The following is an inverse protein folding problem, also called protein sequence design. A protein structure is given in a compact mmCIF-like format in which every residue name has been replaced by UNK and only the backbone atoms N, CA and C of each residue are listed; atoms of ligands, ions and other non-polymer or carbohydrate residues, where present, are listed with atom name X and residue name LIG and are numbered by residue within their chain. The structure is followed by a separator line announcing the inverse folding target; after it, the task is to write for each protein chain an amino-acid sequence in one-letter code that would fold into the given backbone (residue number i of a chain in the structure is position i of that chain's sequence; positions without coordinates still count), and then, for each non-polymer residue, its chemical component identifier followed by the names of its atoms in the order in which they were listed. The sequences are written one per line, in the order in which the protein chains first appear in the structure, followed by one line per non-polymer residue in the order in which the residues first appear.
data_IF_167810206311
#
_entry.id   IF_167810206311
#
_cell.length_a   1.000
_cell.length_b   1.000
_cell.length_c   1.000
_cell.angle_alpha   90.00
_cell.angle_beta   90.00
_cell.angle_gamma   90.00
#
_symmetry.space_group_name_H-M   'P 1'
#
loop_
_entity.id
_entity.type
_entity.pdbx_description
1 polymer ?
#
# COMPACT_ATOMS: atom_id res chain seq x y z
N UNK A 1 -39.62 -42.56 -14.07
CA UNK A 1 -39.82 -41.30 -13.82
C UNK A 1 -38.69 -40.26 -13.00
N UNK A 2 -37.79 -39.57 -13.78
CA UNK A 2 -36.78 -38.71 -13.38
C UNK A 2 -36.87 -37.71 -13.27
N UNK A 3 -36.49 -36.86 -11.88
CA UNK A 3 -36.03 -35.47 -11.69
C UNK A 3 -34.99 -35.24 -11.17
N UNK A 4 -34.27 -35.19 -12.29
CA UNK A 4 -33.00 -34.07 -11.95
C UNK A 4 -33.08 -32.86 -12.05
N UNK A 5 -33.28 -32.18 -10.42
CA UNK A 5 -33.24 -30.93 -10.08
C UNK A 5 -31.79 -30.10 -10.35
N UNK A 6 -31.34 -29.66 -11.86
CA UNK A 6 -30.20 -28.85 -11.98
C UNK A 6 -31.04 -27.53 -11.63
N UNK A 7 -30.16 -26.99 -11.12
CA UNK A 7 -30.08 -25.72 -10.67
C UNK A 7 -29.38 -25.22 -11.29
N UNK A 8 -29.52 -24.05 -12.40
CA UNK A 8 -28.61 -23.22 -13.21
C UNK A 8 -27.79 -22.56 -12.03
N UNK A 9 -26.31 -22.54 -11.93
CA UNK A 9 -25.37 -21.62 -11.68
C UNK A 9 -25.82 -20.84 -12.76
N UNK A 10 -26.00 -19.41 -12.73
CA UNK A 10 -26.03 -18.50 -13.06
C UNK A 10 -24.81 -17.61 -12.65
N UNK A 11 -23.45 -18.02 -13.25
CA UNK A 11 -22.32 -17.25 -13.09
C UNK A 11 -22.46 -15.85 -14.01
N UNK A 12 -22.62 -14.91 -12.92
CA UNK A 12 -22.82 -13.29 -13.25
C UNK A 12 -21.35 -13.02 -13.33
N UNK A 13 -20.94 -12.56 -14.32
CA UNK A 13 -19.74 -12.68 -14.80
C UNK A 13 -20.09 -10.74 -15.23
N UNK A 14 -19.92 -10.30 -13.82
CA UNK A 14 -20.09 -8.78 -14.27
C UNK A 14 -18.79 -8.35 -14.98
N UNK A 15 -18.45 -8.06 -15.81
CA UNK A 15 -17.38 -7.18 -16.28
C UNK A 15 -18.02 -5.78 -16.19
N UNK A 16 -18.08 -5.14 -15.04
CA UNK A 16 -18.33 -4.03 -14.28
C UNK A 16 -17.40 -2.36 -14.98
N UNK A 17 -17.95 -2.42 -15.93
CA UNK A 17 -17.28 -0.77 -16.10
C UNK A 17 -17.43 0.13 -14.96
N UNK A 18 -16.98 0.32 -13.75
CA UNK A 18 -16.71 2.00 -13.19
C UNK A 18 -17.55 2.34 -12.88
N UNK A 19 -18.54 1.43 -11.26
CA UNK A 19 -19.62 2.93 -10.67
C UNK A 19 -18.57 2.88 -9.66
N UNK A 20 -18.19 4.01 -9.62
CA UNK A 20 -17.70 4.82 -8.41
C UNK A 20 -17.81 4.34 -7.19
N UNK A 21 -16.91 3.66 -6.05
CA UNK A 21 -16.94 3.57 -5.01
C UNK A 21 -16.84 4.05 -3.39
N UNK A 22 -17.85 4.71 -3.83
CA UNK A 22 -18.16 6.03 -2.88
C UNK A 22 -19.01 5.09 -1.87
N UNK A 23 -18.69 5.66 -0.59
CA UNK A 23 -19.03 4.74 0.37
C UNK A 23 -19.70 5.35 1.74
N UNK A 24 -20.51 5.15 2.43
CA UNK A 24 -21.06 5.65 3.76
C UNK A 24 -19.99 4.62 4.86
N UNK A 25 -18.79 5.04 5.30
CA UNK A 25 -18.01 4.26 6.46
C UNK A 25 -18.70 4.04 7.38
N UNK A 26 -19.23 4.67 8.08
CA UNK A 26 -20.15 4.03 9.18
C UNK A 26 -20.76 2.58 8.64
N UNK A 27 -21.22 2.64 7.65
CA UNK A 27 -21.68 0.96 7.08
C UNK A 27 -20.68 -0.37 7.44
N UNK A 28 -19.60 0.26 7.20
CA UNK A 28 -18.64 -0.50 6.75
C UNK A 28 -17.59 -1.25 8.46
N UNK A 29 -18.10 0.21 9.13
CA UNK A 29 -16.76 0.25 10.57
C UNK A 29 -17.58 -0.66 11.55
N UNK A 30 -17.14 -2.32 11.35
CA UNK A 30 -17.57 -3.46 11.96
C UNK A 30 -16.31 -4.58 11.93
N UNK A 31 -16.16 -5.12 13.00
CA UNK A 31 -14.59 -6.43 12.52
C UNK A 31 -14.79 -7.19 11.53
N UNK A 32 -16.37 -7.81 11.42
CA UNK A 32 -16.59 -8.51 10.46
C UNK A 32 -17.03 -8.35 9.26
N UNK A 33 -17.03 -6.74 9.34
CA UNK A 33 -17.57 -5.99 7.72
C UNK A 33 -17.57 -4.82 7.37
N UNK A 34 -15.62 -4.79 7.46
CA UNK A 34 -14.86 -3.70 6.17
C UNK A 34 -15.13 -3.52 5.53
N UNK A 35 -14.83 -2.95 4.31
CA UNK A 35 -15.07 -2.78 2.83
C UNK A 35 -14.05 -3.97 2.50
N UNK A 36 -14.81 -4.61 1.13
CA UNK A 36 -14.15 -5.85 0.38
C UNK A 36 -12.76 -5.13 -0.24
N UNK A 37 -11.90 -6.07 0.47
CA UNK A 37 -10.24 -6.04 -0.62
C UNK A 37 -10.04 -5.60 -1.92
N UNK A 38 -11.33 -5.96 -2.59
CA UNK A 38 -11.38 -5.36 -3.81
C UNK A 38 -11.61 -3.85 -4.35
N UNK A 39 -12.06 -3.39 -3.11
CA UNK A 39 -12.25 -2.06 -3.20
C UNK A 39 -10.87 -0.99 -3.45
N UNK A 40 -9.46 -1.29 -2.90
CA UNK A 40 -8.56 -1.13 -2.62
C UNK A 40 -7.50 -1.78 -3.22
N UNK A 41 -7.46 -2.89 -3.43
CA UNK A 41 -6.92 -3.56 -4.74
C UNK A 41 -6.35 -3.55 -5.52
N UNK A 42 -4.76 -3.51 -6.11
CA UNK A 42 -4.44 -2.67 -7.27
C UNK A 42 -4.95 -3.23 -8.20
N UNK A 43 -5.12 -2.33 -9.45
CA UNK A 43 -5.12 -2.83 -11.33
C UNK A 43 -4.53 -4.60 -11.47
N UNK A 44 -5.06 -5.01 -12.40
CA UNK A 44 -4.51 -6.37 -13.30
C UNK A 44 -3.42 -5.91 -13.61
N UNK A 45 -3.25 -5.05 -14.10
CA UNK A 45 -1.96 -4.04 -15.12
C UNK A 45 -0.87 -3.90 -14.31
N UNK A 46 -0.70 -3.87 -12.83
CA UNK A 46 0.42 -3.75 -12.03
C UNK A 46 1.36 -4.73 -11.64
N UNK A 47 2.76 -4.65 -12.09
CA UNK A 47 3.21 -5.84 -11.98
C UNK A 47 3.65 -6.31 -10.83
N UNK A 48 2.64 -6.92 -9.71
CA UNK A 48 3.04 -6.59 -8.09
C UNK A 48 4.33 -7.59 -7.90
N UNK A 49 4.62 -8.99 -8.54
CA UNK A 49 5.47 -9.52 -8.21
C UNK A 49 6.92 -8.83 -8.88
N UNK A 50 6.89 -8.07 -10.17
CA UNK A 50 7.94 -7.29 -10.04
C UNK A 50 8.54 -6.44 -9.33
N UNK A 51 7.53 -5.80 -8.89
CA UNK A 51 7.88 -4.84 -7.35
C UNK A 51 8.15 -5.12 -6.44
N UNK A 52 7.42 -6.35 -5.87
CA UNK A 52 8.23 -7.15 -4.95
C UNK A 52 9.28 -7.40 -5.14
N UNK A 53 10.00 -8.06 -6.36
CA UNK A 53 11.19 -8.54 -6.52
C UNK A 53 12.34 -7.11 -6.72
N UNK A 54 11.75 -6.07 -6.89
CA UNK A 54 12.88 -4.86 -6.76
C UNK A 54 12.66 -4.02 -5.26
N UNK A 55 11.36 -4.71 -4.49
CA UNK A 55 11.93 -3.80 -3.25
C UNK A 55 12.69 -4.97 -2.35
N UNK A 56 12.64 -6.59 -2.56
CA UNK A 56 13.53 -7.30 -2.13
C UNK A 56 15.18 -6.78 -2.36
N UNK A 57 15.19 -6.32 -3.39
CA UNK A 57 16.90 -5.09 -3.67
C UNK A 57 17.17 -4.18 -3.22
N UNK A 58 16.19 -3.16 -2.36
CA UNK A 58 16.46 -1.96 -2.09
C UNK A 58 17.32 -1.61 -0.96
N UNK A 59 18.55 -0.76 -1.30
CA UNK A 59 20.10 -1.13 -0.39
C UNK A 59 20.30 -0.02 0.23
N UNK A 60 19.47 1.29 -0.25
CA UNK A 60 20.13 2.44 0.31
C UNK A 60 19.07 2.67 1.51
N UNK A 61 19.58 2.40 2.86
CA UNK A 61 18.87 3.03 3.95
C UNK A 61 18.85 4.25 4.21
N UNK A 62 17.87 4.69 4.78
CA UNK A 62 17.79 6.21 5.44
C UNK A 62 18.52 5.93 6.84
N UNK A 63 18.60 7.49 6.68
CA UNK A 63 19.62 7.66 8.34
C UNK A 63 18.91 7.35 9.69
N UNK A 64 19.00 6.29 10.16
CA UNK A 64 18.43 6.51 11.50
C UNK A 64 17.24 5.60 11.05
N UNK A 65 16.98 4.89 9.85
CA UNK A 65 15.80 4.24 9.54
C UNK A 65 15.57 2.49 9.78
N UNK A 66 16.18 2.08 10.81
CA UNK A 66 15.93 0.49 11.05
C UNK A 66 15.39 0.13 12.88
N UNK A 67 14.90 -0.14 12.20
CA UNK A 67 13.62 -0.75 13.38
C UNK A 67 13.28 -1.94 13.92
N UNK A 68 12.96 -2.82 15.08
CA UNK A 68 12.70 -3.96 15.45
C UNK A 68 11.04 -3.92 14.70
N UNK A 69 10.76 -4.93 14.19
CA UNK A 69 9.43 -5.59 13.99
C UNK A 69 8.45 -5.66 15.12
N UNK A 70 9.07 -6.00 16.62
CA UNK A 70 8.17 -6.04 17.68
C UNK A 70 9.52 -6.05 18.72
N UNK A 71 8.49 -5.92 20.28
CA UNK A 71 9.74 -5.27 21.12
C UNK A 71 10.03 -6.56 22.08
N UNK A 72 10.30 -7.70 21.44
CA UNK A 72 10.56 -9.31 21.96
C UNK A 72 12.54 -8.49 21.75
N UNK A 73 12.85 -9.47 23.08
CA UNK A 73 14.22 -9.80 23.07
C UNK A 73 15.13 -10.38 21.25
N UNK A 74 15.37 -9.70 20.33
CA UNK A 74 16.36 -10.37 19.12
C UNK A 74 15.21 -10.24 18.17
N UNK A 75 14.14 -8.98 18.42
CA UNK A 75 13.37 -9.24 17.68
C UNK A 75 14.46 -8.80 16.02
N UNK A 76 13.34 -9.21 14.80
CA UNK A 76 13.98 -8.90 13.37
C UNK A 76 13.89 -7.69 13.28
N UNK A 77 15.35 -6.96 13.30
CA UNK A 77 15.32 -5.71 12.57
C UNK A 77 15.38 -5.40 11.00
N UNK A 78 14.26 -4.11 10.88
CA UNK A 78 14.04 -4.21 9.05
C UNK A 78 14.61 -2.60 8.98
N UNK A 79 15.02 -2.02 7.93
CA UNK A 79 15.20 -1.29 7.13
C UNK A 79 14.68 -0.62 5.99
N UNK A 80 14.66 0.54 6.52
CA UNK A 80 13.36 1.80 5.59
C UNK A 80 14.78 1.66 4.60
N UNK A 81 14.54 1.85 3.31
CA UNK A 81 15.29 2.23 1.88
C UNK A 81 14.88 3.29 1.11
N UNK A 82 15.57 4.35 0.96
CA UNK A 82 15.44 5.17 -0.27
C UNK A 82 15.40 5.36 -1.94
N UNK A 83 16.01 4.08 -2.09
CA UNK A 83 16.66 4.12 -3.66
C UNK A 83 15.59 4.79 -4.14
N UNK A 84 13.86 4.45 -3.76
CA UNK A 84 13.29 5.20 -4.85
C UNK A 84 12.85 6.73 -4.38
N UNK A 85 13.22 7.28 -3.60
CA UNK A 85 12.94 8.39 -2.90
C UNK A 85 12.95 10.08 -3.69
N UNK A 86 13.94 9.76 -4.72
CA UNK A 86 14.58 10.91 -5.72
C UNK A 86 13.34 10.97 -7.17
N UNK A 87 13.07 10.46 -7.36
CA UNK A 87 12.09 9.92 -8.37
C UNK A 87 10.81 10.93 -8.64
N UNK A 88 10.92 11.97 -9.71
CA UNK A 88 9.86 12.66 -10.06
C UNK A 88 8.53 12.73 -10.16
N UNK A 89 8.04 11.56 -10.27
CA UNK A 89 6.95 11.19 -10.08
C UNK A 89 7.08 9.00 -9.40
N UNK A 90 6.28 8.90 -8.92
CA UNK A 90 6.39 8.10 -8.14
C UNK A 90 7.56 7.31 -6.90
N UNK A 91 7.35 9.02 -6.38
CA UNK A 91 8.92 8.36 -5.48
C UNK A 91 8.37 7.82 -4.48
N UNK A 92 9.38 7.17 -4.02
CA UNK A 92 8.46 6.32 -2.40
C UNK A 92 10.00 6.18 -1.49
N UNK A 93 9.30 5.95 -0.36
CA UNK A 93 10.16 5.02 0.55
C UNK A 93 9.61 3.26 0.44
N UNK A 94 10.47 2.64 0.75
CA UNK A 94 10.04 0.75 0.75
C UNK A 94 11.12 0.27 1.86
N UNK A 95 10.13 -0.44 2.39
CA UNK A 95 10.57 -1.75 3.63
C UNK A 95 9.75 -3.51 3.57
N UNK A 96 10.38 -4.08 4.03
CA UNK A 96 9.76 -5.24 3.86
C UNK A 96 10.01 -5.93 5.30
N UNK A 97 8.59 -5.74 6.08
CA UNK A 97 8.32 -6.21 7.77
C UNK A 97 7.31 -7.30 7.41
N UNK A 98 7.03 -7.39 8.89
CA UNK A 98 5.63 -8.52 9.42
C UNK A 98 4.22 -7.68 9.15
N UNK A 99 3.48 -8.05 9.69
CA UNK A 99 2.16 -7.37 10.05
C UNK A 99 1.44 -7.60 11.15
N UNK A 100 1.84 -6.88 11.92
CA UNK A 100 0.90 -6.51 13.96
C UNK A 100 -0.39 -5.75 13.02
N UNK A 101 -1.31 -5.73 14.24
CA UNK A 101 -2.69 -5.01 13.89
C UNK A 101 -2.98 -3.93 14.76
N UNK A 102 -3.02 -2.71 14.33
CA UNK A 102 -3.50 -1.43 14.30
C UNK A 102 -4.54 -1.22 14.96
N UNK A 103 -4.66 -0.75 15.78
CA UNK A 103 -6.98 -0.14 16.04
C UNK A 103 -6.83 1.54 16.54
N UNK A 104 -6.08 1.84 16.02
CA UNK A 104 -6.04 3.32 17.09
C UNK A 104 -7.09 4.10 16.22
N UNK A 105 -7.88 5.05 16.82
CA UNK A 105 -8.51 5.73 16.33
C UNK A 105 -9.89 5.36 16.75
N UNK A 106 -10.82 5.55 16.10
CA UNK A 106 -12.29 5.28 16.63
C UNK A 106 -12.50 3.79 17.62
N UNK A 107 -11.57 2.31 16.81
CA UNK A 107 -11.96 1.31 17.00
C UNK A 107 -10.64 0.53 17.81
N UNK A 108 -10.02 1.63 18.65
CA UNK A 108 -8.90 1.51 19.50
C UNK A 108 -9.09 0.46 20.86
N UNK A 109 -10.51 0.07 21.03
CA UNK A 109 -10.79 -0.97 21.71
C UNK A 109 -11.28 -2.07 20.92
N UNK A 110 -10.48 -3.01 19.95
CA UNK A 110 -10.90 -3.61 18.88
C UNK A 110 -10.44 -4.93 19.68
N UNK A 111 -10.39 -6.16 19.09
CA UNK A 111 -10.65 -7.23 20.09
C UNK A 111 -8.95 -7.62 20.54
N UNK A 112 -9.26 -7.81 21.77
CA UNK A 112 -7.47 -8.22 22.73
C UNK A 112 -6.84 -7.03 22.01
N UNK A 113 -6.90 -5.95 21.83
CA UNK A 113 -6.12 -4.23 22.04
C UNK A 113 -6.12 -4.24 23.85
N UNK A 114 -5.17 -3.47 24.06
CA UNK A 114 -4.65 -3.43 25.44
C UNK A 114 -4.32 -1.76 25.83
N UNK A 115 -3.59 -1.29 24.15
CA UNK A 115 -2.75 -0.52 24.37
C UNK A 115 -3.67 0.64 23.36
N UNK A 116 -4.24 0.69 22.89
CA UNK A 116 -5.16 1.18 21.15
C UNK A 116 -5.41 2.94 22.28
N UNK A 117 -5.21 3.62 21.24
CA UNK A 117 -5.19 4.89 21.54
C UNK A 117 -6.73 5.39 20.88
N UNK A 118 -7.10 6.68 21.35
CA UNK A 118 -8.69 6.91 20.31
C UNK A 118 -8.26 7.91 19.32
N UNK A 119 -7.10 8.02 18.69
CA UNK A 119 -6.87 8.74 17.75
C UNK A 119 -5.85 7.94 17.15
N UNK A 120 -5.36 8.19 16.12
CA UNK A 120 -4.35 8.23 14.97
C UNK A 120 -3.44 9.58 14.59
N UNK A 121 -2.40 9.37 14.48
CA UNK A 121 -1.83 11.20 13.97
C UNK A 121 -2.53 11.60 12.76
N UNK A 122 -3.63 11.17 12.14
CA UNK A 122 -4.34 12.33 11.41
C UNK A 122 -5.90 12.42 11.22
N UNK A 123 -5.85 11.79 12.19
CA UNK A 123 -7.44 12.00 12.49
C UNK A 123 -7.82 10.58 13.31
N UNK A 124 -9.46 10.47 13.99
CA UNK A 124 -9.86 9.28 14.55
C UNK A 124 -9.81 8.21 13.21
N UNK A 125 -9.20 7.14 12.89
CA UNK A 125 -9.15 6.78 11.47
C UNK A 125 -10.01 5.43 12.38
N UNK A 126 -11.21 5.21 11.29
CA UNK A 126 -12.02 3.70 11.66
C UNK A 126 -10.52 2.76 11.38
N UNK A 127 -10.58 1.51 12.04
CA UNK A 127 -9.48 0.16 11.63
C UNK A 127 -10.25 -0.66 10.88
N UNK A 128 -10.99 -0.56 11.16
CA UNK A 128 -12.31 -1.80 10.52
C UNK A 128 -12.60 -0.81 8.81
N UNK A 129 -12.26 0.02 9.01
CA UNK A 129 -12.76 0.83 7.37
C UNK A 129 -11.69 1.09 6.62
N UNK A 130 -10.98 2.09 7.00
CA UNK A 130 -9.68 2.88 6.87
C UNK A 130 -8.89 1.55 6.47
N UNK A 131 -8.13 1.36 5.52
CA UNK A 131 -6.75 0.68 5.28
C UNK A 131 -5.63 1.53 5.51
N UNK A 132 -4.94 1.64 6.67
CA UNK A 132 -3.86 2.42 6.64
C UNK A 132 -2.74 1.45 7.36
N UNK A 133 -1.91 1.80 7.19
CA UNK A 133 -0.62 1.43 7.85
C UNK A 133 0.19 2.73 8.86
N UNK A 134 0.84 2.22 9.72
CA UNK A 134 1.86 2.43 10.70
C UNK A 134 3.34 3.12 10.45
N UNK A 135 4.09 3.74 10.25
CA UNK A 135 5.63 4.33 10.07
C UNK A 135 5.92 4.41 11.77
N UNK A 136 7.00 4.26 11.91
CA UNK A 136 8.32 4.55 13.06
C UNK A 136 7.78 6.15 13.35
N UNK A 137 7.24 6.77 14.34
CA UNK A 137 7.50 8.11 14.86
C UNK A 137 8.91 9.15 14.41
N UNK A 138 9.97 8.65 14.61
CA UNK A 138 11.50 9.10 14.43
C UNK A 138 11.49 9.50 12.77
N UNK A 139 11.02 8.11 11.93
CA UNK A 139 11.36 8.26 10.52
C UNK A 139 9.95 9.52 10.21
N UNK A 140 8.94 9.62 10.46
CA UNK A 140 7.57 10.21 9.88
C UNK A 140 8.33 11.72 10.66
N UNK A 141 9.04 12.03 11.54
CA UNK A 141 8.78 13.42 11.78
C UNK A 141 10.23 14.01 10.71
N UNK A 142 11.18 13.10 10.70
CA UNK A 142 12.22 13.41 9.82
C UNK A 142 12.23 13.68 8.94
N UNK A 143 11.27 12.84 7.88
CA UNK A 143 10.31 13.05 6.71
C UNK A 143 9.10 13.90 6.32
N UNK A 144 8.89 14.73 7.46
CA UNK A 144 7.42 14.82 7.09
C UNK A 144 7.44 16.09 6.27
N UNK A 145 8.44 16.67 5.66
CA UNK A 145 7.93 17.18 4.53
C UNK A 145 7.49 16.63 3.05
N UNK A 146 7.79 15.45 3.35
CA UNK A 146 7.60 14.59 2.07
C UNK A 146 6.35 13.62 2.68
N UNK A 147 6.60 13.13 4.09
CA UNK A 147 5.21 12.50 4.35
C UNK A 147 4.19 13.63 5.09
N UNK A 148 3.64 14.47 4.59
CA UNK A 148 2.85 15.18 5.93
C UNK A 148 1.43 14.62 6.28
N UNK A 149 1.75 13.24 6.12
CA UNK A 149 0.28 12.51 6.43
C UNK A 149 -0.99 12.24 5.58
N UNK A 150 -1.46 11.15 5.73
CA UNK A 150 -2.32 10.23 4.57
C UNK A 150 -2.20 10.35 3.48
N UNK A 151 -0.51 9.59 3.36
CA UNK A 151 -0.10 9.91 2.24
C UNK A 151 -0.57 8.61 1.47
N UNK A 152 -0.93 8.13 0.41
CA UNK A 152 -0.95 6.98 -0.55
C UNK A 152 0.49 5.73 -0.26
N UNK A 153 0.50 5.26 0.39
CA UNK A 153 0.94 3.55 0.37
C UNK A 153 0.59 2.32 -0.71
N UNK A 154 1.43 1.29 -0.91
CA UNK A 154 0.85 0.45 -1.51
C UNK A 154 1.73 -1.31 -0.57
N UNK A 155 0.82 -2.13 0.09
CA UNK A 155 1.18 -3.06 0.79
C UNK A 155 1.16 -4.08 -0.10
N UNK A 156 2.06 -5.09 -0.34
CA UNK A 156 2.13 -6.54 -0.66
C UNK A 156 2.13 -7.27 0.08
N UNK A 157 1.05 -8.28 -0.08
CA UNK A 157 1.28 -9.53 0.99
C UNK A 157 0.07 -10.83 -0.09
N UNK A 158 0.70 -11.88 0.02
CA UNK A 158 -0.07 -13.00 -0.20
C UNK A 158 -0.05 -12.77 -1.73
N UNK A 159 1.13 -12.17 -2.44
CA UNK A 159 1.17 -12.17 -3.94
C UNK A 159 0.03 -11.10 -4.46
N UNK A 160 -0.86 -10.23 -3.53
CA UNK A 160 -1.43 -9.58 -4.04
C UNK A 160 -0.67 -8.00 -3.34
N UNK A 161 -1.51 -6.93 -3.61
CA UNK A 161 -0.83 -5.51 -3.58
C UNK A 161 -2.38 -4.92 -3.48
N UNK A 162 -2.57 -3.72 -2.41
CA UNK A 162 -3.36 -2.94 -1.74
C UNK A 162 -2.96 -1.71 -1.25
N UNK A 163 -3.68 -0.82 -1.75
CA UNK A 163 -3.44 0.64 -1.35
C UNK A 163 -4.52 1.11 0.02
N UNK A 164 -3.34 1.68 0.81
CA UNK A 164 -3.66 2.45 2.22
C UNK A 164 -3.15 3.43 2.13
N UNK A 165 -3.99 4.14 3.19
CA UNK A 165 -2.62 5.50 4.11
C UNK A 165 -1.83 5.55 5.28
N UNK A 166 -0.58 6.33 4.83
CA UNK A 166 0.43 6.20 5.87
C UNK A 166 -0.79 7.52 7.17
N UNK A 167 -1.45 6.65 7.83
CA UNK A 167 -2.38 6.95 9.09
C UNK A 167 -2.20 7.10 10.34
N UNK A 168 -1.07 6.53 10.86
CA UNK A 168 -0.88 6.66 12.22
C UNK A 168 0.78 6.58 12.04
N UNK A 169 1.38 7.16 13.26
CA UNK A 169 3.02 6.21 13.74
C UNK A 169 3.34 5.80 14.81
N UNK A 170 4.34 5.01 14.74
CA UNK A 170 4.74 4.31 16.39
C UNK A 170 5.73 5.35 17.14
N UNK A 171 4.87 5.85 18.43
CA UNK A 171 6.01 6.72 19.14
C UNK A 171 6.06 5.82 20.20
N UNK A 172 6.09 4.45 20.27
CA UNK A 172 6.62 3.58 21.20
C UNK A 172 8.04 3.55 21.78
N UNK A 173 8.64 2.98 22.64
CA UNK A 173 10.08 2.89 23.02
C UNK A 173 10.33 1.24 23.29
N UNK A 174 10.71 0.74 22.03
CA UNK A 174 11.33 0.57 21.36
C UNK A 174 10.23 1.14 20.26
N UNK A 175 10.36 2.34 18.97
CA UNK A 175 9.40 2.49 17.96
C UNK A 175 9.89 0.92 17.31
N UNK A 176 8.40 0.55 16.89
CA UNK A 176 8.14 -0.70 15.97
C UNK A 176 7.84 -0.23 14.68
N UNK A 177 7.98 -1.35 13.72
CA UNK A 177 7.73 -0.90 12.04
C UNK A 177 6.84 -2.63 11.94
N UNK A 178 5.52 -2.33 10.95
CA UNK A 178 5.08 -3.36 10.29
C UNK A 178 3.99 -3.29 10.82
N UNK A 179 3.31 -2.27 11.63
CA UNK A 179 1.66 -2.09 12.01
C UNK A 179 0.87 -1.82 10.62
N UNK A 180 -0.36 -2.58 10.66
CA UNK A 180 -1.66 -1.47 9.84
C UNK A 180 -2.95 -2.11 10.08
N UNK A 181 -3.84 -0.99 9.79
CA UNK A 181 -5.29 -1.26 10.42
C UNK A 181 -5.76 -2.56 10.33
N UNK A 182 -6.92 -2.87 11.14
CA UNK A 182 -7.52 -4.44 11.16
C UNK A 182 -7.73 -4.43 10.04
N UNK A 183 -8.47 -3.53 9.06
CA UNK A 183 -9.02 -3.86 8.11
C UNK A 183 -7.68 -4.43 6.52
N UNK A 184 -6.49 -3.71 6.80
CA UNK A 184 -5.69 -4.38 6.02
C UNK A 184 -5.09 -5.54 6.46
N UNK A 185 -4.49 -6.06 7.22
CA UNK A 185 -4.27 -6.67 8.25
C UNK A 185 -4.95 -8.16 8.07
N UNK A 186 -6.22 -8.24 8.17
CA UNK A 186 -7.25 -9.41 7.65
C UNK A 186 -7.78 -9.09 5.69
N UNK A 187 -7.36 -8.45 5.38
CA UNK A 187 -7.45 -7.90 3.98
C UNK A 187 -6.11 -9.31 3.36
N UNK A 188 -4.77 -8.89 3.85
CA UNK A 188 -3.98 -9.25 3.50
C UNK A 188 -3.91 -11.20 4.22
N UNK A 189 -4.08 -11.29 5.41
CA UNK A 189 -4.22 -12.55 6.13
C UNK A 189 -5.61 -12.80 6.66
N UNK A 190 -6.34 -13.47 5.48
CA UNK A 190 -7.74 -13.98 5.95
C UNK A 190 -8.38 -14.64 6.48
N UNK A 191 -7.40 -15.90 6.85
CA UNK A 191 -7.28 -17.17 7.68
C UNK A 191 -6.35 -17.09 8.55
N UNK A 192 -5.86 -16.39 9.12
CA UNK A 192 -5.10 -16.30 10.32
C UNK A 192 -5.47 -15.74 11.39
N UNK A 193 -6.63 -15.71 11.59
CA UNK A 193 -7.59 -14.81 12.97
C UNK A 193 -6.63 -13.72 13.23
N UNK A 194 -6.35 -12.82 13.07
CA UNK A 194 -5.55 -11.51 13.16
C UNK A 194 -6.41 -10.86 13.94
N UNK A 195 -6.15 -10.07 15.27
CA UNK A 195 -6.26 -9.23 16.23
C UNK A 195 -5.71 -8.24 16.55
N UNK A 196 -5.95 -7.50 17.68
CA UNK A 196 -4.97 -6.49 18.66
C UNK A 196 -3.65 -7.17 19.32
N UNK A 197 -3.73 -8.34 19.65
CA UNK A 197 -2.61 -8.80 20.15
C UNK A 197 -2.12 -10.29 19.14
N UNK A 198 -2.55 -10.52 18.02
CA UNK A 198 -1.86 -11.84 17.07
C UNK A 198 -1.90 -11.07 15.89
N UNK A 199 -0.70 -10.63 15.42
CA UNK A 199 -0.61 -10.17 13.89
C UNK A 199 0.16 -11.51 13.08
N UNK A 200 0.59 -10.84 11.76
CA UNK A 200 1.40 -11.87 11.06
C UNK A 200 2.80 -11.68 11.05
N UNK A 201 3.48 -12.41 11.65
CA UNK A 201 5.00 -12.35 12.10
C UNK A 201 5.83 -12.46 11.57
N UNK A 202 5.91 -13.18 10.12
CA UNK A 202 6.93 -13.31 9.33
C UNK A 202 7.23 -12.00 8.48
N UNK A 203 8.34 -11.46 8.53
CA UNK A 203 8.75 -10.03 7.58
C UNK A 203 8.66 -10.35 5.66
N UNK A 204 7.66 -10.34 5.33
CA UNK A 204 7.69 -10.50 3.89
C UNK A 204 6.36 -10.26 3.30
N UNK A 205 6.23 -9.17 4.43
CA UNK A 205 5.01 -8.10 3.65
C UNK A 205 5.95 -6.93 3.14
N UNK A 206 5.84 -6.41 1.81
CA UNK A 206 6.34 -5.11 1.17
C UNK A 206 5.52 -3.79 1.74
N UNK A 207 6.05 -2.72 2.01
CA UNK A 207 5.35 -1.57 2.53
C UNK A 207 6.28 -0.92 1.48
N UNK A 208 5.18 -0.03 0.81
CA UNK A 208 5.76 1.29 -0.40
C UNK A 208 4.38 2.84 0.21
N UNK A 209 5.97 3.40 0.68
CA UNK A 209 5.03 4.67 1.08
C UNK A 209 5.14 6.17 -0.37
N UNK A 210 4.57 6.28 -1.05
CA UNK A 210 5.03 7.61 -1.66
C UNK A 210 4.89 9.31 -1.20
N UNK A 211 5.45 9.39 -1.88
CA UNK A 211 6.24 11.28 -1.42
C UNK A 211 5.75 12.15 -1.71
N UNK A 212 5.50 13.34 -1.37
CA UNK A 212 5.15 14.58 -2.26
C UNK A 212 3.60 15.00 -1.75
N UNK A 213 2.96 16.21 -2.50
CA UNK A 213 1.72 16.34 -1.83
C UNK A 213 0.58 15.90 -2.75
N UNK A 214 0.96 15.28 -4.21
CA UNK A 214 0.54 14.36 -4.86
C UNK A 214 0.09 13.20 -4.45
N UNK A 215 0.98 12.34 -3.48
CA UNK A 215 0.62 10.99 -2.99
C UNK A 215 -0.31 11.20 -1.77
N UNK A 216 -0.72 12.50 -1.32
CA UNK A 216 -2.15 12.98 -0.03
C UNK A 216 -3.16 12.64 -0.47
N UNK A 217 -4.32 11.30 -0.39
CA UNK A 217 -5.80 11.26 -0.34
C UNK A 217 -6.09 12.49 0.02
N UNK A 218 -7.09 13.48 -1.08
CA UNK A 218 -7.88 14.53 -0.77
C UNK A 218 -8.75 14.37 -0.27
N UNK A 219 -9.27 15.34 0.64
CA UNK A 219 -10.42 15.31 1.46
C UNK A 219 -11.42 15.31 1.23
N UNK A 220 -11.89 14.75 -0.27
CA UNK A 220 -12.87 14.32 -1.22
C UNK A 220 -12.61 12.38 -1.48
N UNK A 221 -12.13 12.31 -0.60
CA UNK A 221 -11.74 10.87 -0.56
C UNK A 221 -11.95 10.22 0.58
N UNK A 222 -10.76 11.20 1.45
CA UNK A 222 -10.77 11.07 3.39
C UNK A 222 -11.25 11.75 4.29
N UNK A 223 -11.87 11.74 4.80
CA UNK A 223 -12.49 12.67 5.86
C UNK A 223 -11.53 12.16 7.51
N UNK A 224 -12.17 12.79 8.81
CA UNK A 224 -11.13 12.65 9.66
C UNK A 224 -11.26 10.85 10.21
N UNK A 225 -12.41 10.71 9.77
CA UNK A 225 -12.88 9.11 10.28
C UNK A 225 -12.55 7.88 9.00
N UNK A 226 -13.04 8.42 7.65
CA UNK A 226 -13.63 6.61 6.76
C UNK A 226 -12.86 7.24 5.83
N UNK A 227 -12.26 6.23 4.85
CA UNK A 227 -12.40 6.52 3.50
C UNK A 227 -13.94 6.97 2.80
N UNK A 228 -13.88 7.57 2.20
CA UNK A 228 -15.46 7.97 1.89
C UNK A 228 -15.42 7.88 -0.35
N UNK A 229 -14.07 7.74 -0.58
CA UNK A 229 -13.93 7.37 -2.03
C UNK A 229 -12.47 6.43 -2.02
N UNK A 230 -12.88 5.12 -2.30
CA UNK A 230 -12.16 4.11 -2.14
C UNK A 230 -11.61 4.20 -4.20
N UNK A 231 -12.87 4.68 -4.99
CA UNK A 231 -12.49 4.85 -6.34
C UNK A 231 -10.97 6.42 -6.49
N UNK A 232 -11.59 7.24 -5.86
CA UNK A 232 -10.26 8.15 -5.32
C UNK A 232 -8.56 7.47 -4.66
N UNK A 233 -8.80 6.46 -4.21
CA UNK A 233 -8.05 5.71 -2.92
C UNK A 233 -6.74 5.08 -4.29
N UNK A 234 -7.85 4.06 -5.00
CA UNK A 234 -7.96 2.94 -5.91
C UNK A 234 -6.97 3.58 -7.64
N UNK A 235 -7.59 4.79 -7.65
CA UNK A 235 -6.90 5.59 -8.76
C UNK A 235 -5.58 6.38 -8.83
N UNK A 236 -5.63 6.63 -7.72
CA UNK A 236 -4.37 7.70 -7.46
C UNK A 236 -3.31 6.40 -6.99
N UNK A 237 -3.35 5.27 -6.28
CA UNK A 237 -2.55 4.37 -6.64
C UNK A 237 -2.12 3.76 -7.39
N UNK A 238 -2.92 3.15 -8.12
CA UNK A 238 -2.89 2.53 -9.42
C UNK A 238 -1.77 4.20 -10.37
N UNK A 239 -1.63 4.75 -10.21
CA UNK A 239 -1.43 6.14 -10.83
C UNK A 239 0.40 6.13 -10.19
N UNK A 240 0.45 6.17 -8.69
CA UNK A 240 1.74 5.89 -8.34
C UNK A 240 2.56 5.13 -8.63
N UNK A 241 1.95 3.46 -8.82
CA UNK A 241 2.42 2.71 -8.88
C UNK A 241 3.18 2.34 -10.10
N UNK A 242 2.24 2.94 -11.25
CA UNK A 242 2.67 3.02 -12.34
C UNK A 242 3.92 3.84 -12.55
N UNK A 243 4.06 4.70 -12.40
CA UNK A 243 5.25 5.82 -12.57
C UNK A 243 6.23 4.99 -11.68
N UNK A 244 6.03 3.99 -10.62
CA UNK A 244 7.35 3.86 -10.01
C UNK A 244 7.84 2.79 -10.84
N UNK A 245 6.69 1.57 -11.16
CA UNK A 245 7.09 0.60 -11.61
C UNK A 245 7.74 0.80 -13.67
N UNK A 246 7.49 2.00 -14.02
CA UNK A 246 8.33 2.99 -15.21
C UNK A 246 9.71 3.34 -14.33
N UNK A 247 9.88 4.21 -13.43
CA UNK A 247 11.11 4.28 -13.60
C UNK A 247 11.98 3.20 -12.97
N UNK A 248 11.58 2.09 -12.78
CA UNK A 248 12.39 0.94 -12.27
C UNK A 248 12.37 -0.17 -13.59
N UNK A 249 11.48 0.67 -15.13
CA UNK A 249 11.71 -0.65 -16.04
C UNK A 249 10.99 -1.53 -15.86
N UNK A 250 10.06 -1.68 -15.12
CA UNK A 250 9.33 -3.00 -14.50
C UNK A 250 8.44 -3.26 -15.78
N UNK A 251 7.72 -2.54 -16.33
CA UNK A 251 6.37 -2.03 -16.94
C UNK A 251 7.68 -1.93 -18.91
N UNK A 252 6.93 -2.88 -19.79
CA UNK A 252 7.44 -1.97 -21.04
C UNK A 252 6.52 -1.02 -21.58
N UNK A 253 7.26 0.04 -21.44
CA UNK A 253 6.21 1.27 -22.01
C UNK A 253 7.06 2.11 -23.10
N UNK A 254 6.98 1.96 -24.18
CA UNK A 254 7.83 2.41 -25.25
C UNK A 254 8.19 3.89 -25.03
N UNK A 255 9.71 3.79 -24.76
CA UNK A 255 10.47 5.54 -25.08
C UNK A 255 10.49 4.86 -26.78
N UNK A 256 9.90 5.95 -27.31
CA UNK A 256 10.66 6.33 -28.73
C UNK A 256 11.75 7.48 -28.12
N UNK A 257 12.68 6.39 -27.97
CA UNK A 257 14.00 7.10 -28.10
C UNK A 257 14.17 7.19 -29.94
N UNK A 258 13.64 8.39 -30.02
CA UNK A 258 14.25 8.43 -31.50
C UNK A 258 15.98 8.68 -31.57
N UNK A 259 16.33 7.85 -31.71
CA UNK A 259 18.00 7.15 -32.09
C UNK A 259 17.66 7.91 -33.82
N UNK A 260 17.89 9.27 -33.78
CA UNK A 260 18.00 9.72 -35.18
C UNK A 260 19.17 8.82 -35.72
N UNK A 261 19.02 8.55 -36.72
CA UNK A 261 19.85 7.03 -37.88
C UNK A 261 20.43 8.23 -38.26
N UNK A 262 21.29 9.19 -38.31
CA UNK A 262 22.39 9.82 -38.97
C UNK A 262 22.98 8.51 -40.38
N UNK A 263 21.79 8.26 -41.30
CA UNK A 263 22.97 7.83 -42.49
C UNK A 263 23.38 9.06 -43.15
N UNK A 264 25.15 9.08 -42.83
CA UNK A 264 26.06 9.28 -43.68
C UNK A 264 25.85 8.69 -44.84
N UNK A 265 25.57 9.51 -46.13
CA UNK A 265 25.71 8.73 -47.41
C UNK A 265 26.41 9.47 -47.95
N UNK A 266 27.31 8.20 -47.98
CA UNK A 266 28.54 8.23 -48.82
C UNK A 266 28.72 8.28 -50.38
N UNK A 267 28.80 9.34 -51.23
CA UNK A 267 28.96 9.26 -52.58
C UNK A 267 30.03 8.02 -52.92
N UNK A 268 29.77 7.48 -54.59
CA UNK A 268 30.55 6.81 -54.96
C UNK A 268 30.85 7.47 -56.44
N UNK A 269 32.21 7.72 -56.11
CA UNK A 269 32.89 8.32 -57.76
C UNK A 269 33.03 7.17 -58.34
N UNK A 270 32.45 7.80 -59.44
CA UNK A 270 32.33 6.67 -60.70
C UNK A 270 32.90 7.21 -61.68
N UNK A 271 34.14 7.20 -62.16
CA UNK A 271 34.83 7.62 -63.64
C UNK A 271 35.00 6.48 -64.46
N UNK A 272 34.38 6.48 -65.80
CA UNK A 272 34.82 6.16 -66.82
C UNK A 272 33.90 6.61 -67.83
#
# INVERSE_FOLDING_TARGET
MIYSRSIPFVLFALFGTGLTQSVNGFNFNKPTGGPPGSYFAAGSSIPVTALQSAAATASTAVPDGTYPINRENGAQEVTIHSDWANFNQGAAYVWIADMDVDCDGIDYMCKEDADGLNQTNFGALAAYEVPFFVIPDRFGTQYAKQLPGNNIGAVICDGKMFYGVYGDSNGATPQVIGEASWLMARTCFPNDNLNGNNGHGDADVTYIIFTGNNSVLPSSALNTSYVTNFSILRSMGDRLVTSLAQNLGLVNGGSSSSIATTTAGSSPTGGF
#
